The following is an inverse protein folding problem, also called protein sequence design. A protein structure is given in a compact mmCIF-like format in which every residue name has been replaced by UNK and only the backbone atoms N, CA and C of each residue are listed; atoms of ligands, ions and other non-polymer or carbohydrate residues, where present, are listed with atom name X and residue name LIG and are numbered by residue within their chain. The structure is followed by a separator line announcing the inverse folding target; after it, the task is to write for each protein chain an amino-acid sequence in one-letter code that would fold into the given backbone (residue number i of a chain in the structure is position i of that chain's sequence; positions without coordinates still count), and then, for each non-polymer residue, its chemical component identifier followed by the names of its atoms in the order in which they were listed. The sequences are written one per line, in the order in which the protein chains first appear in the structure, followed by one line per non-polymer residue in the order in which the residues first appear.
data_IF_493859353330
#
_entry.id   IF_493859353330
#
_cell.length_a   1.000
_cell.length_b   1.000
_cell.length_c   1.000
_cell.angle_alpha   90.00
_cell.angle_beta   90.00
_cell.angle_gamma   90.00
#
_symmetry.space_group_name_H-M   'P 1'
#
loop_
_entity.id
_entity.type
_entity.pdbx_description
1 polymer ?
#
# COMPACT_ATOMS: atom_id res chain seq x y z
N UNK A 1 31.19 0.56 -17.05
CA UNK A 1 30.20 0.13 -16.48
C UNK A 1 28.80 0.88 -17.20
N UNK A 2 28.20 -0.03 -17.77
CA UNK A 2 26.65 0.07 -18.04
C UNK A 2 26.02 1.18 -16.90
N UNK A 3 25.24 2.25 -17.70
CA UNK A 3 24.40 3.34 -17.04
C UNK A 3 23.68 2.41 -16.17
N UNK A 4 23.53 2.34 -14.89
CA UNK A 4 22.07 1.96 -14.20
C UNK A 4 20.95 3.07 -14.44
N UNK A 5 20.06 2.57 -15.09
CA UNK A 5 18.91 2.82 -15.11
C UNK A 5 18.48 3.43 -13.84
N UNK A 6 17.83 4.97 -13.83
CA UNK A 6 17.38 5.56 -12.80
C UNK A 6 16.24 4.58 -12.38
N UNK A 7 15.83 4.40 -10.86
CA UNK A 7 14.37 3.97 -10.64
C UNK A 7 12.93 5.09 -10.33
N UNK A 8 12.01 4.29 -10.98
CA UNK A 8 11.37 5.75 -10.99
C UNK A 8 10.39 5.54 -9.43
N UNK A 9 9.95 6.24 -9.26
CA UNK A 9 9.33 6.47 -7.69
C UNK A 9 8.03 7.24 -7.93
N UNK A 10 6.97 6.15 -7.16
CA UNK A 10 5.39 7.21 -6.82
C UNK A 10 5.09 7.17 -5.82
N UNK A 11 4.51 8.19 -5.52
CA UNK A 11 4.13 8.64 -3.98
C UNK A 11 2.81 8.57 -4.50
N UNK A 12 1.66 8.23 -3.40
CA UNK A 12 0.56 8.50 -3.43
C UNK A 12 -0.06 8.63 -2.10
N UNK A 13 -0.60 9.73 -1.90
CA UNK A 13 -1.75 10.16 -1.26
C UNK A 13 -3.06 9.84 -0.93
N UNK A 14 -4.04 9.66 -0.08
CA UNK A 14 -5.24 9.27 0.13
C UNK A 14 -6.00 10.89 1.18
N UNK A 15 -6.21 11.77 1.18
CA UNK A 15 -7.05 12.26 2.03
C UNK A 15 -8.49 11.64 2.86
N UNK A 16 -8.21 11.26 4.14
CA UNK A 16 -9.20 10.99 4.84
C UNK A 16 -9.34 9.27 5.21
N UNK A 17 -8.51 8.72 4.88
CA UNK A 17 -8.02 7.67 4.56
C UNK A 17 -7.95 6.92 6.09
N UNK A 18 -8.75 6.21 6.93
CA UNK A 18 -8.21 5.53 7.60
C UNK A 18 -7.91 4.69 7.19
N UNK A 19 -6.35 4.55 8.42
CA UNK A 19 -5.16 3.21 8.42
C UNK A 19 -6.46 2.19 8.14
N UNK A 20 -7.49 1.80 9.24
CA UNK A 20 -8.10 0.28 9.24
C UNK A 20 -9.25 0.01 8.21
N UNK A 21 -9.37 0.53 6.89
CA UNK A 21 -10.31 0.68 5.62
C UNK A 21 -9.48 0.17 4.51
N UNK A 22 -8.52 -0.69 4.61
CA UNK A 22 -8.04 -1.95 4.04
C UNK A 22 -8.04 -2.82 4.11
N UNK A 23 -8.70 -4.02 3.45
CA UNK A 23 -9.06 -5.34 3.39
C UNK A 23 -8.10 -6.24 4.12
N UNK A 24 -6.79 -6.13 4.07
CA UNK A 24 -5.45 -7.00 4.63
C UNK A 24 -5.66 -6.64 5.88
N UNK A 25 -5.93 -5.73 6.48
CA UNK A 25 -6.32 -5.12 8.01
C UNK A 25 -7.36 -5.82 8.81
N UNK A 26 -8.26 -6.69 7.98
CA UNK A 26 -9.42 -7.47 8.77
C UNK A 26 -10.85 -6.61 9.62
N UNK A 27 -10.36 -5.10 9.44
CA UNK A 27 -11.22 -4.32 10.40
C UNK A 27 -12.45 -4.83 9.98
N UNK A 28 -13.28 -4.29 8.51
CA UNK A 28 -14.36 -4.41 7.56
C UNK A 28 -14.71 -5.23 7.17
N UNK A 29 -15.35 -6.43 7.75
CA UNK A 29 -15.52 -7.86 7.31
C UNK A 29 -16.00 -7.73 5.59
N UNK A 30 -16.35 -7.15 4.94
CA UNK A 30 -16.99 -7.11 3.78
C UNK A 30 -16.02 -5.90 2.76
N UNK A 31 -14.83 -5.16 3.48
CA UNK A 31 -14.55 -4.46 2.42
C UNK A 31 -13.22 -5.45 1.46
N UNK A 32 -13.14 -5.00 0.31
CA UNK A 32 -12.07 -5.29 -0.54
C UNK A 32 -11.28 -4.21 -1.11
N UNK A 33 -10.34 -4.57 -1.03
CA UNK A 33 -9.13 -3.68 -1.83
C UNK A 33 -8.27 -4.05 -2.19
N UNK A 34 -8.36 -4.84 -3.72
CA UNK A 34 -7.36 -5.93 -4.06
C UNK A 34 -5.97 -5.61 -4.33
N UNK A 35 -5.87 -3.87 -4.96
CA UNK A 35 -5.06 -3.53 -5.51
C UNK A 35 -4.04 -3.15 -4.19
N UNK A 36 -4.62 -2.66 -2.61
CA UNK A 36 -3.86 -1.97 -1.54
C UNK A 36 -3.40 -3.47 -1.05
N UNK A 37 -4.33 -4.77 -0.82
CA UNK A 37 -3.57 -5.98 -0.71
C UNK A 37 -2.62 -6.53 -1.06
N UNK A 38 -2.44 -6.37 -2.55
CA UNK A 38 -1.58 -6.77 -3.30
C UNK A 38 0.03 -5.69 -3.01
N UNK A 39 -0.34 -4.51 -2.89
CA UNK A 39 1.09 -3.41 -2.03
C UNK A 39 1.31 -3.86 -0.40
N UNK A 40 0.30 -4.34 0.13
CA UNK A 40 0.80 -5.11 1.44
C UNK A 40 1.80 -6.18 1.39
N UNK A 41 1.20 -7.05 0.52
CA UNK A 41 1.49 -8.87 0.57
C UNK A 41 3.11 -8.71 -0.14
N UNK A 42 3.03 -7.62 -1.16
CA UNK A 42 4.65 -7.44 -1.90
C UNK A 42 5.93 -6.41 -1.76
N UNK A 43 5.42 -6.29 -0.06
CA UNK A 43 5.50 -4.64 -0.03
C UNK A 43 5.74 -5.19 1.61
N UNK A 44 6.36 -3.72 2.08
CA UNK A 44 6.10 -3.50 3.71
C UNK A 44 5.21 -2.45 3.81
N UNK A 45 4.19 -2.87 5.15
CA UNK A 45 3.18 -2.29 5.62
C UNK A 45 3.28 -1.78 7.21
N UNK A 46 3.26 -0.52 7.28
CA UNK A 46 3.75 0.38 9.15
C UNK A 46 2.68 0.48 9.35
N UNK A 47 2.16 -0.30 10.28
CA UNK A 47 0.93 0.07 11.14
C UNK A 47 0.58 0.71 12.16
N UNK A 48 1.89 2.13 12.60
CA UNK A 48 1.94 2.86 13.72
C UNK A 48 2.72 4.38 12.85
N UNK A 49 2.52 4.36 11.61
CA UNK A 49 3.10 5.69 10.92
C UNK A 49 2.44 6.78 11.02
#
# INVERSE_FOLDING_TARGET
MPKKKPRNVIFILTDDHRFDYMGFTGKVPWLETPNMDKLASEGAYLPNA
#
